data_IF_029912578940
#
_entry.id   IF_029912578940
#
_cell.length_a   1.000
_cell.length_b   1.000
_cell.length_c   1.000
_cell.angle_alpha   90.00
_cell.angle_beta   90.00
_cell.angle_gamma   90.00
#
_symmetry.space_group_name_H-M   'P 1'
#
loop_
_entity.id
_entity.type
_entity.pdbx_description
1 polymer ?
#
# COMPACT_ATOMS: atom_id res chain seq x y z
N UNK A 1 18.17 1.08 13.07
CA UNK A 1 17.60 0.31 12.58
C UNK A 1 15.93 0.06 13.20
N UNK A 2 15.44 0.92 12.28
CA UNK A 2 13.38 0.93 12.19
C UNK A 2 13.31 2.04 11.35
N UNK A 3 12.89 0.89 9.86
CA UNK A 3 11.85 1.57 8.83
C UNK A 3 11.74 1.18 7.81
N UNK A 4 11.69 -0.39 7.62
CA UNK A 4 11.86 -1.21 6.89
C UNK A 4 10.17 -1.95 6.71
N UNK A 5 9.98 -2.34 8.63
CA UNK A 5 8.33 -2.20 8.98
C UNK A 5 7.09 -1.87 8.36
N UNK A 6 6.99 -0.64 8.13
CA UNK A 6 5.95 0.02 8.12
C UNK A 6 5.54 0.36 6.82
N UNK A 7 5.82 0.74 5.90
CA UNK A 7 5.03 0.73 4.74
C UNK A 7 4.60 -0.22 3.97
N UNK A 8 5.90 -1.88 4.41
CA UNK A 8 5.57 -2.99 4.02
C UNK A 8 4.42 -3.23 4.11
N UNK A 9 3.89 -3.19 5.36
CA UNK A 9 2.51 -3.63 5.73
C UNK A 9 1.51 -2.85 4.99
N UNK A 10 1.45 -1.80 4.75
CA UNK A 10 0.67 -0.96 4.04
C UNK A 10 0.41 -1.44 2.33
N UNK A 11 1.39 -1.47 1.81
CA UNK A 11 1.82 -2.53 0.57
C UNK A 11 1.00 -3.78 0.35
N UNK A 12 1.50 -4.71 1.03
CA UNK A 12 0.78 -5.83 1.80
C UNK A 12 -0.68 -5.90 1.68
N UNK A 13 -1.12 -5.44 2.38
CA UNK A 13 -2.82 -5.28 2.91
C UNK A 13 -3.11 -4.20 1.08
N UNK A 14 -2.95 -3.51 1.03
CA UNK A 14 -2.99 -3.45 -0.64
C UNK A 14 -3.10 -4.41 -1.67
N UNK A 15 -1.89 -5.24 -1.83
CA UNK A 15 -2.27 -6.34 -2.66
C UNK A 15 -3.46 -7.42 -2.27
N UNK A 16 -3.26 -7.93 -1.05
CA UNK A 16 -4.67 -8.89 -0.54
C UNK A 16 -5.26 -8.29 -0.74
N UNK A 17 -6.38 -6.79 -0.32
CA UNK A 17 -7.41 -6.68 -0.76
C UNK A 17 -7.51 -6.13 -2.22
N UNK A 18 -6.66 -6.27 -3.03
CA UNK A 18 -6.97 -6.32 -4.49
C UNK A 18 -7.08 -7.12 -5.14
N UNK A 19 -6.43 -8.20 -4.54
CA UNK A 19 -6.50 -9.81 -5.00
C UNK A 19 -7.87 -10.34 -4.37
N UNK A 20 -8.41 -9.65 -3.09
CA UNK A 20 -9.35 -10.15 -2.93
C UNK A 20 -11.08 -9.91 -3.65
N UNK A 21 -11.04 -8.14 -3.68
CA UNK A 21 -12.04 -7.60 -4.48
C UNK A 21 -11.76 -6.95 -5.78
N UNK A 22 -10.72 -6.86 -5.89
CA UNK A 22 -10.41 -6.15 -7.59
C UNK A 22 -10.05 -4.61 -7.25
N UNK A 23 -10.38 -4.10 -6.12
CA UNK A 23 -10.30 -2.70 -5.94
C UNK A 23 -8.56 -2.34 -4.97
N UNK A 24 -8.72 -0.93 -5.60
CA UNK A 24 -7.78 -0.11 -4.60
C UNK A 24 -8.17 0.65 -3.22
N UNK A 25 -7.75 -0.21 -1.89
CA UNK A 25 -8.28 1.22 -1.28
C UNK A 25 -7.66 2.49 -1.20
N UNK A 26 -8.90 3.08 -0.99
CA UNK A 26 -8.68 4.60 -0.62
C UNK A 26 -7.24 4.73 0.44
N UNK A 27 -6.96 6.13 0.56
CA UNK A 27 -5.73 6.56 1.22
C UNK A 27 -6.79 6.99 2.88
N UNK A 28 -8.36 7.40 3.04
CA UNK A 28 -8.45 7.29 4.47
C UNK A 28 -9.00 5.76 4.92
N UNK A 29 -9.54 4.89 3.97
CA UNK A 29 -9.13 2.99 4.55
C UNK A 29 -7.87 2.69 5.07
N UNK A 30 -7.03 3.09 4.19
CA UNK A 30 -5.83 2.87 5.14
C UNK A 30 -5.05 3.42 6.07
N UNK A 31 -4.92 5.20 6.60
CA UNK A 31 -5.26 5.65 7.67
C UNK A 31 -5.90 5.02 8.55
N UNK A 32 -7.21 4.11 9.01
CA UNK A 32 -7.96 4.24 9.26
C UNK A 32 -7.69 2.58 10.10
N UNK A 33 -6.87 2.38 9.29
CA UNK A 33 -6.30 0.47 9.07
C UNK A 33 -5.63 0.59 9.83
N UNK A 34 -4.09 1.75 9.81
CA UNK A 34 -2.85 1.70 10.14
C UNK A 34 -3.03 2.70 11.10
N UNK A 35 -3.44 3.19 12.54
CA UNK A 35 -3.48 4.49 12.68
C UNK A 35 -2.45 4.60 13.48
N UNK A 36 -1.25 3.43 13.69
CA UNK A 36 -0.06 3.49 14.53
C UNK A 36 0.82 3.93 13.69
N UNK A 37 0.74 4.67 12.65
CA UNK A 37 1.87 4.83 11.20
C UNK A 37 2.04 6.44 11.28
N UNK A 38 2.70 6.90 10.77
CA UNK A 38 2.57 8.40 10.43
C UNK A 38 1.80 8.35 8.68
N UNK A 39 1.14 9.21 8.27
CA UNK A 39 0.43 9.51 7.14
C UNK A 39 1.43 9.52 6.16
N UNK A 40 2.98 9.67 6.41
CA UNK A 40 4.00 9.81 5.50
C UNK A 40 4.30 7.97 4.81
N UNK A 41 4.08 7.48 6.06
CA UNK A 41 4.38 6.16 6.08
C UNK A 41 3.51 5.08 4.97
N UNK A 42 2.37 5.97 5.63
CA UNK A 42 1.01 5.27 4.52
C UNK A 42 1.18 5.73 2.77
N UNK A 43 1.69 7.01 2.90
CA UNK A 43 1.88 7.25 1.05
C UNK A 43 3.11 6.86 0.75
N UNK A 44 3.92 6.30 1.24
CA UNK A 44 4.81 5.65 0.86
C UNK A 44 4.42 4.40 0.52
N UNK A 45 3.86 4.06 0.95
CA UNK A 45 3.17 2.10 0.87
C UNK A 45 2.21 2.45 -0.42
N UNK A 46 1.68 3.59 -0.29
CA UNK A 46 0.79 3.20 -1.43
C UNK A 46 1.29 4.11 -2.95
N UNK A 47 2.36 5.01 -3.26
CA UNK A 47 3.62 4.79 -3.65
C UNK A 47 4.48 3.71 -4.26
N UNK A 48 4.24 2.58 -4.01
CA UNK A 48 5.68 1.55 -3.80
C UNK A 48 4.46 0.08 -4.66
N UNK A 49 3.24 0.37 -3.98
CA UNK A 49 2.01 -0.13 -4.36
C UNK A 49 1.64 0.22 -6.41
N UNK A 50 1.21 1.04 -6.43
CA UNK A 50 1.29 2.33 -7.64
C UNK A 50 2.53 1.61 -8.67
N UNK A 51 3.82 1.67 -7.93
CA UNK A 51 5.12 1.53 -9.18
C UNK A 51 4.81 0.39 -9.25
N UNK A 52 4.93 -1.13 -8.57
CA UNK A 52 4.71 -2.05 -8.67
C UNK A 52 3.40 -2.76 -9.97
N UNK A 53 2.15 -2.26 -9.51
CA UNK A 53 1.37 -2.44 -10.14
C UNK A 53 1.26 -1.60 -11.41
N UNK A 54 1.65 -0.46 -11.45
CA UNK A 54 2.25 0.18 -13.37
C UNK A 54 3.21 -0.61 -13.82
N UNK A 55 4.02 -1.19 -13.23
CA UNK A 55 5.38 -2.06 -14.17
C UNK A 55 4.38 -2.68 -14.63
N UNK A 56 3.26 -3.65 -13.76
CA UNK A 56 2.66 -4.85 -14.02
C UNK A 56 1.95 -4.57 -15.46
N UNK A 57 1.22 -3.34 -15.68
CA UNK A 57 0.91 -3.11 -16.63
C UNK A 57 1.27 -2.82 -18.13
N UNK A 58 2.16 -2.72 -18.32
CA UNK A 58 3.33 -2.28 -19.63
C UNK A 58 4.16 -3.81 -19.96
N UNK A 59 3.97 -4.61 -19.00
CA UNK A 59 4.52 -6.20 -19.74
C UNK A 59 3.79 -6.58 -20.39
N UNK A 60 2.42 -6.28 -20.33
CA UNK A 60 1.59 -6.75 -21.20
C UNK A 60 1.25 -6.82 -22.64
#
# INVERSE_FOLDING_TARGET
MSGAWNYWHVYHFMVTYYQNTGLVPERSVLLAEFPSLDPEQVDEGIAEFNLVMGKRGEAG
#
